data_IF_176215334129
#
_entry.id   IF_176215334129
#
_cell.length_a   1.000
_cell.length_b   1.000
_cell.length_c   1.000
_cell.angle_alpha   90.00
_cell.angle_beta   90.00
_cell.angle_gamma   90.00
#
_symmetry.space_group_name_H-M   'P 1'
#
loop_
_entity.id
_entity.type
_entity.pdbx_description
1 polymer ?
#
# COMPACT_ATOMS: atom_id res chain seq x y z
N UNK A 1 -10.29 13.79 -11.36
CA UNK A 1 -8.56 13.97 -11.33
C UNK A 1 -8.69 12.19 -10.29
N UNK A 2 -7.87 11.93 -10.93
CA UNK A 2 -7.76 10.63 -10.93
C UNK A 2 -6.94 10.05 -9.70
N UNK A 3 -7.83 9.11 -8.51
CA UNK A 3 -7.74 8.57 -7.11
C UNK A 3 -6.99 7.50 -7.55
N UNK A 4 -5.51 7.58 -7.30
CA UNK A 4 -4.84 6.96 -7.25
C UNK A 4 -4.77 5.64 -5.79
N UNK A 5 -5.01 4.59 -5.56
CA UNK A 5 -4.84 3.69 -4.27
C UNK A 5 -3.79 3.19 -3.76
N UNK A 6 -3.12 3.62 -2.58
CA UNK A 6 -1.42 3.23 -2.09
C UNK A 6 -1.84 1.95 -1.90
N UNK A 7 -0.50 1.30 -2.67
CA UNK A 7 0.10 0.43 -2.94
C UNK A 7 0.37 -0.85 -1.77
N UNK A 8 0.50 0.17 -0.90
CA UNK A 8 0.67 -0.76 0.54
C UNK A 8 -0.66 -0.69 1.64
N UNK A 9 -1.02 1.04 1.91
CA UNK A 9 -2.19 0.78 3.05
C UNK A 9 -3.37 0.42 2.45
N UNK A 10 -3.46 0.69 1.15
CA UNK A 10 -4.71 0.55 0.40
C UNK A 10 -5.24 1.51 0.65
N UNK A 11 -5.35 2.99 1.32
CA UNK A 11 -5.55 3.90 1.14
C UNK A 11 -5.88 4.93 -0.30
N UNK A 12 -6.99 5.48 -0.60
CA UNK A 12 -7.03 6.53 -1.80
C UNK A 12 -5.81 7.37 -1.50
N UNK A 13 -5.18 7.68 -2.53
CA UNK A 13 -4.13 9.21 -2.19
C UNK A 13 -4.38 10.57 -3.42
N UNK A 14 -4.83 11.25 -2.26
CA UNK A 14 -5.58 12.79 -2.97
C UNK A 14 -4.42 13.00 -4.09
N UNK A 15 -5.31 13.61 -4.74
CA UNK A 15 -4.70 13.99 -6.18
C UNK A 15 -3.62 14.99 -5.60
N UNK A 16 -2.69 15.50 -6.70
CA UNK A 16 -0.97 16.10 -6.48
C UNK A 16 -0.75 15.79 -5.00
N UNK A 17 -1.06 14.59 -4.50
CA UNK A 17 -0.09 13.89 -3.11
C UNK A 17 0.62 12.62 -3.43
N UNK A 18 1.35 12.23 -2.66
CA UNK A 18 1.91 11.02 -2.55
C UNK A 18 3.47 11.44 -3.79
N UNK A 19 3.72 9.94 -3.57
CA UNK A 19 5.00 9.62 -5.00
C UNK A 19 4.72 8.19 -5.36
N UNK A 20 5.46 8.53 -6.58
CA UNK A 20 5.47 7.18 -7.54
C UNK A 20 7.13 6.06 -7.54
N UNK A 21 7.14 5.19 -7.10
CA UNK A 21 8.39 4.05 -6.93
C UNK A 21 8.00 3.33 -8.08
N UNK A 22 9.13 3.74 -8.92
CA UNK A 22 9.30 2.79 -10.25
C UNK A 22 10.67 1.21 -9.63
N UNK A 23 10.02 0.71 -9.82
CA UNK A 23 11.23 -1.14 -9.48
C UNK A 23 12.03 -1.32 -10.46
N UNK A 24 12.71 -1.81 -10.24
CA UNK A 24 13.84 -2.40 -11.18
C UNK A 24 13.40 -3.25 -12.25
N UNK A 25 12.13 -3.28 -12.35
CA UNK A 25 11.47 -4.65 -13.37
C UNK A 25 10.56 -3.62 -13.75
N UNK A 26 10.66 -2.49 -13.75
CA UNK A 26 9.55 -1.53 -13.94
C UNK A 26 8.15 -1.30 -13.87
N UNK A 27 7.81 -2.25 -12.55
CA UNK A 27 6.46 -2.23 -11.79
C UNK A 27 6.52 -0.79 -11.07
N UNK A 28 5.47 -0.36 -11.12
CA UNK A 28 5.27 0.89 -10.17
C UNK A 28 4.14 1.18 -9.38
N UNK A 29 4.67 1.37 -8.31
CA UNK A 29 4.06 1.31 -7.01
C UNK A 29 3.87 2.54 -6.36
N UNK A 30 2.27 3.34 -6.19
CA UNK A 30 2.04 4.37 -5.20
C UNK A 30 1.89 4.61 -4.16
N UNK A 31 2.59 5.28 -3.56
CA UNK A 31 2.61 5.31 -1.84
C UNK A 31 2.19 7.22 -1.64
N UNK A 32 1.24 7.09 -0.39
CA UNK A 32 0.11 7.98 0.19
C UNK A 32 1.28 8.39 1.01
N UNK A 33 1.94 8.11 1.76
CA UNK A 33 3.44 8.73 2.24
C UNK A 33 4.58 7.86 2.56
N UNK A 34 5.77 8.48 3.30
CA UNK A 34 7.34 8.20 3.55
C UNK A 34 7.08 6.53 4.58
N UNK A 35 6.29 6.16 5.28
CA UNK A 35 5.99 5.63 5.74
C UNK A 35 5.53 4.43 5.23
N UNK A 36 4.89 4.27 3.79
CA UNK A 36 4.53 3.24 3.22
C UNK A 36 5.89 2.68 2.60
N UNK A 37 6.59 3.90 2.04
CA UNK A 37 7.28 3.44 0.71
C UNK A 37 8.36 2.86 1.87
N UNK A 38 8.68 3.29 3.43
CA UNK A 38 10.14 2.71 3.98
C UNK A 38 9.55 1.31 4.34
N UNK A 39 8.16 0.94 4.70
CA UNK A 39 7.48 -0.20 5.26
C UNK A 39 7.98 -1.33 3.77
N UNK A 40 7.56 -0.85 3.10
CA UNK A 40 7.62 -2.02 1.75
C UNK A 40 8.94 -1.98 0.94
N UNK A 41 9.12 -1.10 0.68
CA UNK A 41 11.04 -0.98 0.36
C UNK A 41 11.86 -1.25 1.06
N UNK A 42 11.90 -0.81 2.13
CA UNK A 42 13.53 -0.58 3.26
C UNK A 42 13.26 -1.96 3.85
N UNK A 43 12.05 -2.22 4.46
CA UNK A 43 11.76 -3.05 5.67
C UNK A 43 11.12 -4.12 5.00
N UNK A 44 10.98 -4.44 3.74
CA UNK A 44 10.15 -5.64 3.12
C UNK A 44 9.03 -6.22 3.44
N UNK A 45 8.14 -5.38 4.35
CA UNK A 45 7.19 -5.71 4.64
C UNK A 45 5.75 -5.73 4.26
N UNK A 46 5.30 -6.88 4.36
CA UNK A 46 3.95 -7.62 3.30
C UNK A 46 2.85 -6.98 3.82
N UNK A 47 2.11 -6.37 3.42
CA UNK A 47 0.81 -5.06 4.01
C UNK A 47 -0.53 -6.25 4.84
N UNK A 48 -0.40 -7.64 3.96
CA UNK A 48 -1.22 -8.42 4.81
C UNK A 48 -0.82 -8.86 5.89
N UNK A 49 -0.02 -8.93 6.15
CA UNK A 49 1.14 -8.97 7.62
C UNK A 49 1.16 -7.91 8.79
N UNK A 50 0.37 -6.69 8.30
CA UNK A 50 0.72 -5.39 9.04
C UNK A 50 -0.56 -4.88 9.39
N UNK A 51 -0.45 -5.11 10.93
CA UNK A 51 -2.08 -5.25 11.44
C UNK A 51 -2.69 -3.33 10.97
N UNK A 52 -1.97 -2.62 10.70
CA UNK A 52 -2.44 -0.66 10.52
C UNK A 52 -3.17 -0.59 9.27
N UNK A 53 -2.72 -1.49 8.05
CA UNK A 53 -3.24 -1.33 6.72
C UNK A 53 -4.16 -1.84 6.11
N UNK A 54 -5.29 -1.20 5.37
CA UNK A 54 -6.55 -2.15 5.34
C UNK A 54 -6.63 -3.24 4.74
N UNK A 55 -5.11 -3.80 3.83
CA UNK A 55 -5.22 -5.53 3.08
C UNK A 55 -5.36 -6.09 4.05
N UNK A 56 -4.38 -6.03 5.65
CA UNK A 56 -4.77 -7.06 6.32
C UNK A 56 -6.22 -6.77 7.34
N UNK A 57 -6.94 -6.18 6.84
CA UNK A 57 -8.16 -6.09 7.85
C UNK A 57 -9.37 -6.68 6.61
N UNK A 58 -9.27 -6.42 5.80
CA UNK A 58 -9.39 -7.36 4.23
C UNK A 58 -9.26 -8.69 4.19
N UNK A 59 -7.91 -8.97 4.11
CA UNK A 59 -7.69 -10.80 4.53
C UNK A 59 -8.56 -11.33 5.60
N UNK A 60 -8.41 -10.85 7.17
CA UNK A 60 -8.92 -11.43 7.68
C UNK A 60 -10.56 -11.22 8.12
N UNK A 61 -11.10 -10.44 7.48
CA UNK A 61 -12.31 -10.63 7.17
C UNK A 61 -12.75 -11.45 6.28
N UNK A 62 -12.02 -11.79 4.96
CA UNK A 62 -12.31 -13.08 4.37
C UNK A 62 -12.40 -14.05 4.62
N UNK A 63 -11.13 -14.54 5.65
CA UNK A 63 -11.48 -15.86 6.75
C UNK A 63 -12.18 -15.63 7.74
N UNK A 64 -12.50 -14.77 7.81
CA UNK A 64 -13.81 -15.46 8.74
C UNK A 64 -15.14 -16.02 8.06
N UNK A 65 -15.03 -15.48 6.56
CA UNK A 65 -16.26 -15.74 6.25
C UNK A 65 -16.56 -17.08 5.64
N UNK A 66 -14.96 -17.70 5.78
CA UNK A 66 -14.92 -19.18 5.14
C UNK A 66 -14.78 -20.33 6.24
#
# INVERSE_FOLDING_TARGET
MDVRNCSFCGKSIEPASGFLYVRKDGSVLNFCSRKCKENMVKLKRVPRKVKWTNEYHRIKAMTKKA
#
